data_IF_581581827191
#
_entry.id   IF_581581827191
#
_cell.length_a   1.000
_cell.length_b   1.000
_cell.length_c   1.000
_cell.angle_alpha   90.00
_cell.angle_beta   90.00
_cell.angle_gamma   90.00
#
_symmetry.space_group_name_H-M   'P 1'
#
loop_
_entity.id
_entity.type
_entity.pdbx_description
1 polymer ?
#
# COMPACT_ATOMS: atom_id res chain seq x y z
N UNK A 1 6.72 9.07 39.88
CA UNK A 1 7.00 9.38 38.79
C UNK A 1 6.04 9.45 37.66
N UNK A 2 5.70 10.06 36.75
CA UNK A 2 5.07 10.29 35.81
C UNK A 2 5.46 9.33 34.54
N UNK A 3 4.59 8.19 34.08
CA UNK A 3 4.36 7.53 33.25
C UNK A 3 4.86 8.03 31.50
N UNK A 4 5.99 7.51 30.86
CA UNK A 4 5.60 8.38 29.73
C UNK A 4 4.71 8.27 28.35
N UNK A 5 4.52 9.01 28.00
CA UNK A 5 3.83 9.23 27.15
C UNK A 5 4.11 8.30 25.39
N UNK A 6 3.72 7.24 25.18
CA UNK A 6 4.36 6.53 24.10
C UNK A 6 3.30 6.95 23.02
N UNK A 7 3.22 6.95 21.58
CA UNK A 7 2.55 7.83 20.30
C UNK A 7 3.30 6.70 19.14
N UNK A 8 2.61 5.94 18.57
CA UNK A 8 2.84 5.37 17.24
C UNK A 8 2.08 6.56 15.97
N UNK A 9 3.04 7.67 16.21
CA UNK A 9 2.60 8.86 15.03
C UNK A 9 3.35 9.15 13.67
N UNK A 10 4.55 8.00 13.23
CA UNK A 10 6.07 8.47 12.93
C UNK A 10 6.19 7.55 11.89
N UNK A 11 6.33 7.76 10.64
CA UNK A 11 6.73 7.04 9.58
C UNK A 11 8.22 6.66 9.49
N UNK A 12 9.27 6.21 8.74
CA UNK A 12 10.52 6.01 8.78
C UNK A 12 10.84 7.34 7.85
N UNK A 13 12.16 7.55 8.89
CA UNK A 13 12.92 9.45 8.80
C UNK A 13 12.39 10.14 9.47
N UNK A 14 11.81 10.14 10.77
CA UNK A 14 11.03 10.89 11.35
C UNK A 14 9.74 11.96 10.78
N UNK A 15 9.00 11.26 9.81
CA UNK A 15 8.21 12.19 9.08
C UNK A 15 6.74 11.78 9.48
N UNK A 16 5.58 12.71 9.36
CA UNK A 16 4.57 12.42 9.91
C UNK A 16 3.73 11.80 8.81
N UNK A 17 3.53 11.90 7.30
CA UNK A 17 3.10 12.01 6.18
C UNK A 17 3.90 10.70 4.88
N UNK A 18 3.29 10.06 4.67
CA UNK A 18 3.44 9.21 3.59
C UNK A 18 2.54 8.98 2.55
N UNK A 19 2.99 8.65 1.13
CA UNK A 19 2.02 8.16 0.10
C UNK A 19 2.19 6.74 -0.56
N UNK A 20 1.33 6.24 -0.69
CA UNK A 20 0.99 4.76 -1.70
C UNK A 20 0.02 5.16 -2.64
N UNK A 21 0.48 4.78 -3.62
CA UNK A 21 -0.47 4.24 -4.89
C UNK A 21 -0.98 2.57 -5.32
N UNK A 22 -2.30 2.58 -5.97
CA UNK A 22 -2.52 1.48 -6.61
C UNK A 22 -3.12 1.09 -7.45
N UNK A 23 -2.82 0.19 -8.62
CA UNK A 23 -3.43 0.18 -10.12
C UNK A 23 -3.33 -1.36 -10.56
N UNK A 24 -4.63 -1.14 -10.85
CA UNK A 24 -5.20 -2.30 -11.18
C UNK A 24 -5.04 -3.05 -12.90
N UNK A 25 -5.39 -4.40 -12.94
CA UNK A 25 -5.64 -5.28 -14.12
C UNK A 25 -4.42 -5.51 -15.34
N UNK A 26 -2.89 -4.89 -15.21
CA UNK A 26 -2.24 -4.93 -15.94
C UNK A 26 -1.69 -4.84 -17.17
N UNK A 27 -2.73 -3.45 -17.00
CA UNK A 27 -2.90 -3.12 -18.45
C UNK A 27 -1.72 -2.64 -19.00
N UNK A 28 -1.43 -2.38 -20.75
CA UNK A 28 -0.53 -2.11 -21.19
C UNK A 28 0.17 -0.64 -21.29
N UNK A 29 -0.97 0.22 -20.53
CA UNK A 29 -0.64 1.21 -20.16
C UNK A 29 0.49 1.97 -18.94
N UNK A 30 0.29 0.32 -17.87
CA UNK A 30 1.16 0.22 -16.82
C UNK A 30 2.48 0.97 -17.15
N UNK A 31 3.40 0.49 -18.25
CA UNK A 31 4.38 0.94 -18.75
C UNK A 31 5.00 2.29 -18.89
N UNK A 32 3.75 3.28 -19.41
CA UNK A 32 3.89 4.66 -19.10
C UNK A 32 3.72 5.02 -17.61
N UNK A 33 2.69 4.67 -17.12
CA UNK A 33 2.66 5.40 -15.73
C UNK A 33 3.83 4.52 -14.72
N UNK A 34 4.19 3.18 -14.99
CA UNK A 34 5.38 3.08 -13.89
C UNK A 34 6.78 4.28 -14.24
N UNK A 35 6.94 4.64 -15.75
CA UNK A 35 8.06 5.44 -16.38
C UNK A 35 8.27 6.60 -15.98
N UNK A 36 6.52 7.14 -15.47
CA UNK A 36 5.78 8.24 -14.78
C UNK A 36 6.74 8.68 -13.21
N UNK A 37 6.11 7.23 -12.50
CA UNK A 37 6.43 6.92 -11.49
C UNK A 37 7.52 7.06 -10.89
N UNK A 38 8.51 6.02 -11.72
CA UNK A 38 10.53 6.21 -11.80
C UNK A 38 11.01 7.58 -11.81
N UNK A 39 10.21 8.39 -12.61
CA UNK A 39 10.82 9.81 -13.12
C UNK A 39 10.84 10.47 -11.57
N UNK A 40 9.99 10.19 -10.77
CA UNK A 40 9.98 11.12 -9.75
C UNK A 40 10.12 10.56 -8.39
N UNK A 41 10.56 9.07 -8.64
CA UNK A 41 10.93 8.52 -7.53
C UNK A 41 9.64 8.04 -6.40
N UNK A 42 8.70 7.58 -7.31
CA UNK A 42 7.19 7.43 -6.25
C UNK A 42 7.09 5.86 -6.66
N UNK A 43 6.82 4.94 -5.85
CA UNK A 43 6.55 3.66 -5.24
C UNK A 43 5.17 3.66 -5.43
N UNK A 44 4.56 2.17 -5.95
CA UNK A 44 3.41 1.88 -6.31
C UNK A 44 3.21 0.49 -6.13
N UNK A 45 1.82 -0.11 -6.21
CA UNK A 45 1.00 -1.64 -6.12
C UNK A 45 0.90 -1.92 -7.18
N UNK A 46 0.77 -2.92 -8.11
CA UNK A 46 0.38 -3.08 -9.04
C UNK A 46 -0.63 -4.76 -8.44
N UNK A 47 -1.79 -4.72 -8.98
CA UNK A 47 -3.11 -5.78 -8.91
C UNK A 47 -2.79 -6.21 -10.13
N UNK A 48 -2.21 -7.56 -9.89
CA UNK A 48 -2.33 -8.42 -11.53
C UNK A 48 -2.87 -8.95 -11.38
N UNK A 49 -3.73 -9.81 -13.00
CA UNK A 49 -4.19 -10.59 -13.62
C UNK A 49 -3.70 -11.60 -13.78
N UNK A 50 -3.07 -12.70 -13.57
CA UNK A 50 -2.76 -13.76 -14.31
C UNK A 50 -3.23 -14.31 -15.26
N UNK A 51 -4.31 -14.43 -15.67
CA UNK A 51 -5.45 -14.88 -16.48
C UNK A 51 -4.85 -14.08 -17.34
N UNK A 52 -4.46 -12.94 -17.36
CA UNK A 52 -4.31 -11.82 -18.29
C UNK A 52 -3.47 -11.32 -19.32
N UNK A 53 -2.56 -11.32 -19.16
CA UNK A 53 -1.39 -12.03 -19.72
C UNK A 53 -1.28 -12.08 -20.97
N UNK A 54 -0.44 -11.18 -21.33
CA UNK A 54 -0.49 -11.36 -23.09
C UNK A 54 -2.03 -11.22 -24.05
N UNK A 55 -3.11 -11.07 -23.57
CA UNK A 55 -4.35 -10.27 -23.84
C UNK A 55 -4.01 -9.16 -24.74
N UNK A 56 -5.47 -9.00 -25.67
CA UNK A 56 -4.78 -7.85 -26.11
C UNK A 56 -5.16 -6.21 -25.32
N UNK A 57 -4.26 -5.57 -25.45
CA UNK A 57 -4.17 -4.30 -24.40
C UNK A 57 -3.75 -4.47 -22.93
N UNK A 58 -3.35 -5.71 -22.78
CA UNK A 58 -2.46 -6.37 -21.43
C UNK A 58 -1.16 -6.58 -21.49
N UNK A 59 -0.05 -6.49 -20.49
CA UNK A 59 1.15 -6.85 -20.33
C UNK A 59 1.25 -8.43 -20.43
N UNK A 60 2.47 -8.55 -20.73
CA UNK A 60 3.04 -9.98 -21.10
C UNK A 60 3.66 -10.19 -19.61
N UNK A 61 3.22 -11.73 -19.46
CA UNK A 61 4.21 -12.48 -18.21
C UNK A 61 5.63 -11.68 -17.86
N UNK A 62 6.41 -12.28 -19.34
CA UNK A 62 8.09 -12.00 -19.53
C UNK A 62 7.98 -10.59 -19.16
N UNK A 63 7.32 -9.40 -19.13
CA UNK A 63 7.83 -7.89 -18.66
C UNK A 63 7.98 -7.70 -17.08
N UNK A 64 6.97 -8.54 -16.37
CA UNK A 64 6.37 -8.35 -15.16
C UNK A 64 7.48 -7.89 -14.56
N UNK A 65 8.73 -8.91 -14.07
CA UNK A 65 9.63 -8.36 -13.23
C UNK A 65 10.65 -7.68 -13.42
N UNK A 66 10.85 -6.46 -14.41
CA UNK A 66 11.35 -5.99 -14.96
C UNK A 66 10.40 -4.19 -15.26
N UNK A 67 9.24 -4.66 -15.41
CA UNK A 67 8.43 -3.29 -15.39
C UNK A 67 8.10 -3.05 -14.19
N UNK A 68 7.74 -3.51 -13.36
CA UNK A 68 7.63 -3.32 -12.07
C UNK A 68 8.98 -3.11 -10.92
N UNK A 69 9.90 -3.21 -11.30
CA UNK A 69 10.83 -3.08 -10.99
C UNK A 69 11.71 -2.03 -9.74
N UNK A 70 11.26 -2.11 -8.53
CA UNK A 70 11.20 -1.03 -7.25
C UNK A 70 9.56 -0.80 -6.67
N UNK A 71 8.61 -1.39 -7.80
CA UNK A 71 7.08 -0.96 -7.06
C UNK A 71 6.70 -2.56 -6.69
N UNK A 72 5.70 -3.01 -5.90
CA UNK A 72 5.40 -4.28 -5.54
C UNK A 72 4.37 -4.55 -6.74
N UNK A 73 4.35 -5.73 -6.70
CA UNK A 73 3.00 -6.80 -7.55
C UNK A 73 2.23 -7.40 -6.39
N UNK A 74 1.03 -7.67 -6.47
CA UNK A 74 -0.17 -7.44 -5.84
C UNK A 74 -1.09 -8.39 -6.20
N UNK A 75 -1.75 -9.28 -5.53
CA UNK A 75 -2.80 -10.32 -6.67
C UNK A 75 -4.00 -9.50 -6.78
N UNK A 76 -4.84 -10.24 -8.41
CA UNK A 76 -6.14 -9.65 -8.52
C UNK A 76 -7.03 -10.72 -8.88
N UNK A 77 -6.80 -12.36 -8.71
CA UNK A 77 -7.34 -12.93 -9.43
C UNK A 77 -7.31 -13.42 -10.60
N UNK A 78 -6.92 -14.58 -11.42
CA UNK A 78 -6.93 -15.28 -12.16
C UNK A 78 -7.78 -14.38 -13.68
N UNK A 79 -9.15 -14.82 -13.21
CA UNK A 79 -9.90 -14.29 -14.42
C UNK A 79 -10.92 -12.92 -13.75
N UNK A 80 -10.60 -12.02 -12.90
CA UNK A 80 -11.18 -11.40 -12.35
C UNK A 80 -13.12 -11.48 -12.23
N UNK A 81 -13.31 -13.10 -10.95
CA UNK A 81 -14.80 -13.00 -10.74
C UNK A 81 -15.33 -11.90 -9.83
N UNK A 82 -16.08 -11.79 -9.70
CA UNK A 82 -17.35 -11.58 -8.34
C UNK A 82 -17.08 -12.71 -7.35
N UNK A 83 -15.78 -12.02 -6.44
CA UNK A 83 -15.60 -13.14 -5.54
C UNK A 83 -16.94 -13.37 -3.97
N UNK A 84 -17.91 -12.36 -4.27
CA UNK A 84 -18.84 -12.39 -3.25
C UNK A 84 -19.79 -13.33 -3.58
N UNK A 85 -20.10 -13.61 -5.23
CA UNK A 85 -21.12 -14.77 -5.49
C UNK A 85 -20.05 -15.55 -6.30
N UNK A 86 -18.89 -15.75 -5.77
CA UNK A 86 -18.28 -17.24 -6.11
C UNK A 86 -18.28 -18.49 -4.95
N UNK A 87 -18.30 -19.39 -5.00
CA UNK A 87 -18.18 -20.45 -4.04
C UNK A 87 -16.93 -20.61 -3.55
N UNK A 88 -16.76 -21.17 -2.24
CA UNK A 88 -15.65 -20.77 -1.81
C UNK A 88 -14.28 -21.49 -2.22
N UNK A 89 -14.44 -22.68 -2.75
CA UNK A 89 -13.24 -23.33 -3.34
C UNK A 89 -12.86 -22.55 -5.16
N UNK A 90 -13.74 -22.17 -5.61
CA UNK A 90 -13.39 -21.29 -6.52
C UNK A 90 -12.12 -19.75 -6.16
N UNK A 91 -13.19 -19.17 -5.30
CA UNK A 91 -12.34 -17.82 -4.31
C UNK A 91 -10.72 -18.44 -4.04
N UNK A 92 -10.63 -19.57 -3.36
CA UNK A 92 -9.53 -20.42 -2.95
C UNK A 92 -8.75 -20.51 -4.42
N UNK A 93 -9.35 -21.28 -5.52
CA UNK A 93 -8.19 -21.43 -6.53
C UNK A 93 -8.21 -19.98 -7.55
N UNK A 94 -8.47 -19.19 -7.69
CA UNK A 94 -8.58 -17.85 -8.16
C UNK A 94 -7.41 -17.06 -7.30
N UNK A 95 -7.74 -17.14 -5.89
CA UNK A 95 -6.26 -16.49 -5.50
C UNK A 95 -5.16 -16.62 -5.12
N UNK A 96 -5.08 -18.07 -5.13
CA UNK A 96 -3.62 -19.16 -4.96
C UNK A 96 -3.11 -19.27 -6.37
N UNK A 97 -3.94 -19.68 -7.47
CA UNK A 97 -3.26 -19.90 -8.80
C UNK A 97 -2.83 -18.48 -9.08
N UNK A 98 -3.39 -17.17 -8.87
CA UNK A 98 -3.00 -15.89 -9.33
C UNK A 98 -1.81 -15.29 -8.46
N UNK A 99 -1.91 -15.51 -6.93
CA UNK A 99 -0.43 -15.25 -5.93
C UNK A 99 1.10 -16.26 -7.12
N UNK A 100 0.42 -17.53 -7.09
CA UNK A 100 1.47 -18.76 -7.11
C UNK A 100 2.12 -18.22 -8.68
N UNK A 101 1.56 -17.74 -9.50
CA UNK A 101 1.65 -17.47 -10.61
C UNK A 101 3.02 -15.85 -11.27
N UNK A 102 2.52 -14.76 -9.95
CA UNK A 102 2.52 -14.11 -9.55
C UNK A 102 4.17 -13.87 -9.14
N UNK A 103 4.29 -14.79 -7.92
CA UNK A 103 5.48 -15.18 -6.98
C UNK A 103 6.88 -15.83 -7.96
N UNK A 104 6.34 -16.64 -9.24
CA UNK A 104 6.97 -16.93 -9.75
C UNK A 104 7.85 -16.27 -11.14
N UNK A 105 7.17 -15.02 -11.12
CA UNK A 105 7.34 -14.17 -12.08
C UNK A 105 8.44 -13.25 -11.33
N UNK A 106 8.03 -12.84 -9.95
CA UNK A 106 9.12 -11.73 -9.61
C UNK A 106 9.74 -12.53 -8.19
N UNK A 107 9.94 -13.30 -7.89
CA UNK A 107 10.65 -14.26 -6.73
C UNK A 107 10.65 -13.58 -5.54
N UNK A 108 9.65 -13.01 -4.85
CA UNK A 108 8.94 -12.98 -3.56
C UNK A 108 7.79 -12.85 -3.23
N UNK A 109 7.63 -13.42 -1.94
CA UNK A 109 5.89 -13.78 -1.76
C UNK A 109 5.08 -12.75 -1.58
N UNK A 110 3.96 -12.51 -2.57
CA UNK A 110 2.51 -12.00 -2.79
C UNK A 110 1.74 -12.20 -1.94
N UNK A 111 1.96 -10.63 -0.92
CA UNK A 111 1.20 -10.86 0.38
C UNK A 111 -0.36 -10.03 0.47
N UNK A 112 -0.09 -9.48 -1.01
CA UNK A 112 -1.25 -8.13 -1.13
C UNK A 112 -2.44 -8.86 -2.16
N UNK A 113 -3.70 -8.00 -2.03
CA UNK A 113 -4.49 -8.06 -3.25
C UNK A 113 -5.42 -6.35 -3.36
N UNK A 114 -6.24 -6.79 -4.68
CA UNK A 114 -7.64 -5.98 -4.47
C UNK A 114 -8.38 -6.62 -4.99
N UNK A 115 -10.08 -6.31 -4.13
CA UNK A 115 -10.88 -7.13 -4.82
C UNK A 115 -11.55 -6.80 -6.26
N UNK A 116 -11.90 -7.50 -7.19
CA UNK A 116 -12.08 -8.03 -8.52
C UNK A 116 -13.70 -6.85 -8.25
N UNK A 117 -14.24 -6.01 -9.13
CA UNK A 117 -15.01 -4.89 -8.93
C UNK A 117 -15.65 -4.38 -7.73
N UNK A 118 -14.44 -4.28 -6.58
CA UNK A 118 -14.67 -3.61 -5.23
C UNK A 118 -15.33 -4.40 -4.57
N UNK A 119 -16.15 -5.51 -5.07
CA UNK A 119 -17.02 -6.45 -4.29
C UNK A 119 -16.85 -7.33 -3.19
N UNK A 120 -16.74 -7.11 -1.96
CA UNK A 120 -16.57 -8.10 -1.11
C UNK A 120 -17.21 -8.37 0.40
N UNK A 121 -17.67 -9.13 0.63
CA UNK A 121 -18.41 -9.53 1.63
C UNK A 121 -17.30 -10.43 3.10
N UNK A 122 -18.33 -10.45 4.11
CA UNK A 122 -17.50 -10.63 5.68
C UNK A 122 -17.08 -12.53 4.93
N UNK A 123 -17.37 -13.13 4.34
CA UNK A 123 -17.47 -15.04 4.03
C UNK A 123 -16.21 -14.93 3.31
N UNK A 124 -15.71 -13.69 2.14
CA UNK A 124 -14.34 -13.16 1.41
C UNK A 124 -13.68 -13.19 2.00
N UNK A 125 -13.69 -12.13 3.09
CA UNK A 125 -12.69 -11.51 3.99
C UNK A 125 -12.36 -12.66 4.94
N UNK A 126 -13.07 -13.57 5.74
CA UNK A 126 -12.53 -14.47 6.31
C UNK A 126 -11.54 -15.12 6.14
N UNK A 127 -11.87 -15.54 4.20
CA UNK A 127 -10.83 -16.77 3.46
C UNK A 127 -9.44 -16.06 3.46
N UNK A 128 -9.22 -14.87 2.86
CA UNK A 128 -8.26 -14.30 2.67
C UNK A 128 -6.82 -14.23 3.63
N UNK A 129 -6.81 -14.31 5.09
CA UNK A 129 -5.61 -14.70 6.26
C UNK A 129 -5.25 -16.48 6.01
N UNK A 130 -6.01 -17.04 5.73
CA UNK A 130 -5.78 -18.56 5.43
C UNK A 130 -4.87 -18.75 4.18
N UNK A 131 -5.46 -17.94 2.74
CA UNK A 131 -4.42 -17.79 1.92
C UNK A 131 -3.39 -16.96 1.96
N UNK A 132 -2.82 -16.32 2.54
CA UNK A 132 -1.77 -15.65 3.31
C UNK A 132 -2.01 -13.95 3.02
N UNK A 133 -2.52 -13.74 2.62
CA UNK A 133 -2.98 -12.08 2.35
C UNK A 133 -3.32 -11.45 3.53
N UNK A 134 -2.47 -10.30 3.33
CA UNK A 134 -2.80 -9.21 4.42
C UNK A 134 -2.78 -8.16 4.57
N UNK A 135 -3.24 -7.59 3.12
CA UNK A 135 -4.23 -6.74 3.61
C UNK A 135 -5.11 -6.71 2.03
N UNK A 136 -6.10 -5.84 1.35
CA UNK A 136 -6.96 -6.44 0.55
C UNK A 136 -7.52 -4.66 0.10
N UNK A 137 -7.41 -4.53 -1.26
CA UNK A 137 -7.62 -2.57 -1.71
C UNK A 137 -8.99 -2.82 -1.68
N UNK A 138 -9.97 -1.78 -1.61
CA UNK A 138 -11.35 -1.76 -1.95
C UNK A 138 -11.91 -0.42 -2.93
N UNK A 139 -12.80 -0.51 -3.64
CA UNK A 139 -13.10 0.55 -4.34
C UNK A 139 -13.44 1.77 -3.99
N UNK A 140 -13.84 1.87 -2.70
CA UNK A 140 -14.85 3.04 -1.44
C UNK A 140 -13.49 3.97 -1.29
N UNK A 141 -13.69 5.06 -1.91
CA UNK A 141 -12.53 5.80 -1.34
C UNK A 141 -13.52 6.84 -0.16
N UNK A 142 -12.57 6.96 0.95
CA UNK A 142 -13.28 7.79 2.12
C UNK A 142 -12.67 9.60 1.99
N UNK A 143 -11.71 9.95 0.74
CA UNK A 143 -11.60 11.25 1.42
C UNK A 143 -10.69 12.26 2.57
N UNK A 144 -10.07 11.40 3.44
CA UNK A 144 -9.13 11.50 4.31
C UNK A 144 -8.12 11.26 4.57
N UNK A 145 -6.89 11.17 5.27
CA UNK A 145 -5.34 11.17 5.11
C UNK A 145 -5.09 10.10 6.71
N UNK A 146 -5.67 8.61 6.64
CA UNK A 146 -5.70 7.93 7.99
C UNK A 146 -5.50 6.58 7.42
N UNK A 147 -4.09 5.96 7.97
CA UNK A 147 -4.23 4.60 8.14
C UNK A 147 -5.55 3.81 8.15
N UNK A 148 -5.61 2.47 7.21
CA UNK A 148 -6.84 1.40 7.59
C UNK A 148 -7.13 1.00 9.14
N UNK A 149 -8.02 0.98 9.12
CA UNK A 149 -8.72 0.09 10.49
C UNK A 149 -8.69 -1.02 10.07
N UNK A 150 -9.06 -1.97 9.08
CA UNK A 150 -8.60 -3.33 8.61
C UNK A 150 -8.33 -3.27 7.60
N UNK A 151 -6.89 -3.66 7.31
CA UNK A 151 -6.13 -4.02 6.19
C UNK A 151 -6.61 -4.47 5.00
N UNK A 152 -7.76 -5.70 5.93
CA UNK A 152 -8.60 -6.35 4.45
C UNK A 152 -9.48 -5.77 4.18
N UNK A 153 -9.90 -4.54 4.27
CA UNK A 153 -10.66 -3.52 3.98
C UNK A 153 -10.63 -2.63 3.39
N UNK A 154 -9.14 -1.78 3.39
CA UNK A 154 -8.67 -1.07 2.89
C UNK A 154 -8.81 -0.09 1.78
N UNK A 155 -9.44 1.19 2.33
CA UNK A 155 -10.36 2.51 1.92
C UNK A 155 -9.60 3.42 1.14
N UNK A 156 -9.31 3.05 -0.16
CA UNK A 156 -8.32 4.41 -0.40
C UNK A 156 -8.85 6.15 -0.19
N UNK A 157 -8.01 6.95 -0.23
CA UNK A 157 -7.94 7.83 -0.26
C UNK A 157 -8.92 8.63 -1.07
N UNK A 158 -8.41 8.40 -2.27
CA UNK A 158 -9.48 8.77 -3.67
C UNK A 158 -8.70 8.17 -4.68
N UNK A 159 -9.77 8.01 -6.04
CA UNK A 159 -9.16 7.77 -7.57
C UNK A 159 -8.39 8.77 -8.03
N UNK A 160 -7.78 8.50 -8.61
CA UNK A 160 -6.45 9.60 -9.26
C UNK A 160 -6.85 10.23 -9.91
N UNK A 161 -8.01 10.71 -10.70
CA UNK A 161 -8.94 11.65 -10.73
C UNK A 161 -8.88 13.05 -9.83
N UNK A 162 -9.13 12.51 -8.94
CA UNK A 162 -9.15 13.15 -8.37
C UNK A 162 -7.79 13.69 -7.37
N UNK A 163 -6.83 12.83 -7.53
CA UNK A 163 -5.63 12.61 -6.84
C UNK A 163 -4.68 13.91 -6.62
N UNK A 164 -4.96 14.83 -7.55
CA UNK A 164 -4.34 16.24 -7.44
C UNK A 164 -4.56 17.12 -6.63
N UNK A 165 -6.29 17.18 -6.27
CA UNK A 165 -6.94 17.63 -5.48
C UNK A 165 -6.11 16.86 -3.76
N UNK A 166 -6.43 16.02 -4.24
CA UNK A 166 -6.08 15.23 -2.80
C UNK A 166 -4.71 15.57 -2.32
N UNK A 167 -4.27 15.50 -3.55
CA UNK A 167 -2.32 15.94 -2.97
C UNK A 167 -2.30 17.61 -2.59
N UNK A 168 -2.99 18.15 -2.42
CA UNK A 168 -2.79 19.58 -2.50
C UNK A 168 -3.26 19.71 -1.62
N UNK A 169 -4.57 19.46 -0.50
CA UNK A 169 -5.12 19.44 0.14
C UNK A 169 -4.55 18.51 1.67
N UNK A 170 -3.52 17.41 1.56
CA UNK A 170 -1.96 16.50 1.86
C UNK A 170 -1.06 17.64 2.26
N UNK A 171 -0.79 17.99 1.35
CA UNK A 171 0.31 19.24 1.66
C UNK A 171 0.40 20.21 2.60
N UNK A 172 -1.49 20.64 2.51
CA UNK A 172 -1.83 21.45 3.57
C UNK A 172 -2.82 21.18 4.48
N UNK A 173 -2.65 20.06 4.88
CA UNK A 173 -3.15 19.32 6.22
C UNK A 173 -1.95 19.95 7.31
N UNK A 174 -2.90 20.16 8.74
CA UNK A 174 -2.50 20.48 9.79
C UNK A 174 -3.10 19.73 11.19
N UNK A 175 -2.92 18.59 11.53
CA UNK A 175 -3.66 17.81 12.22
C UNK A 175 -3.69 18.57 13.72
N UNK A 176 -4.29 18.98 14.53
CA UNK A 176 -4.66 19.40 15.88
C UNK A 176 -3.14 18.36 16.41
N UNK A 177 -3.52 17.44 16.22
CA UNK A 177 -2.23 16.40 17.03
C UNK A 177 -1.52 15.45 16.00
N UNK A 178 -0.33 15.28 16.63
CA UNK A 178 0.39 14.79 15.78
C UNK A 178 -0.28 12.94 15.53
N UNK A 179 0.06 12.38 13.96
CA UNK A 179 -0.65 11.29 13.53
C UNK A 179 0.61 10.84 12.36
N UNK A 180 0.29 9.63 11.87
CA UNK A 180 0.38 9.23 10.54
C UNK A 180 -0.70 9.35 9.36
N UNK A 181 0.00 10.71 8.90
CA UNK A 181 -1.38 10.86 7.89
C UNK A 181 -0.74 10.23 6.48
N UNK A 182 -1.79 9.40 5.87
CA UNK A 182 -1.50 8.45 4.50
C UNK A 182 -2.51 9.19 3.37
N UNK A 183 -1.81 9.55 2.32
CA UNK A 183 -2.32 10.04 1.06
C UNK A 183 -2.44 8.82 0.36
N UNK A 184 -3.42 7.87 0.05
CA UNK A 184 -3.83 6.52 -0.91
C UNK A 184 -4.26 6.81 -1.80
N UNK A 185 -3.84 6.74 -3.41
CA UNK A 185 -4.48 7.34 -4.41
C UNK A 185 -4.74 5.83 -4.83
N UNK A 186 -6.27 5.83 -5.85
CA UNK A 186 -5.74 4.33 -6.83
C UNK A 186 -6.70 4.42 -8.48
N UNK A 187 -6.16 4.00 -9.22
CA UNK A 187 -7.11 3.76 -10.18
C UNK A 187 -6.28 2.37 -11.47
N UNK A 188 -6.71 3.02 -12.71
CA UNK A 188 -6.34 1.89 -13.49
C UNK A 188 -5.40 3.09 -14.50
N UNK A 189 -4.71 2.33 -15.01
CA UNK A 189 -3.48 3.03 -16.10
C UNK A 189 -3.95 3.01 -16.86
N UNK A 190 -5.15 2.55 -17.87
CA UNK A 190 -5.74 2.43 -19.30
C UNK A 190 -6.67 3.82 -19.32
N UNK A 191 -6.97 4.56 -18.22
CA UNK A 191 -8.02 5.56 -17.73
C UNK A 191 -6.99 6.95 -18.07
N UNK A 192 -6.34 7.18 -17.68
CA UNK A 192 -5.34 8.16 -18.62
C UNK A 192 -5.15 8.45 -19.64
N UNK A 193 -5.40 7.40 -20.52
CA UNK A 193 -5.08 7.38 -22.14
C UNK A 193 -6.46 7.48 -22.58
N UNK A 194 -7.38 6.93 -21.94
CA UNK A 194 -8.81 7.11 -22.20
C UNK A 194 -9.53 8.43 -21.58
N UNK A 195 -8.98 9.09 -20.99
CA UNK A 195 -9.55 10.93 -20.46
C UNK A 195 -8.59 11.66 -20.99
N UNK A 196 -7.43 11.29 -21.38
CA UNK A 196 -6.70 12.25 -22.20
C UNK A 196 -5.90 13.24 -20.86
N UNK A 197 -5.51 12.51 -19.97
CA UNK A 197 -5.37 13.38 -18.84
C UNK A 197 -3.95 12.51 -18.00
N UNK A 198 -2.82 12.58 -18.45
CA UNK A 198 -1.33 11.96 -18.12
C UNK A 198 -0.83 12.78 -17.46
N UNK A 199 -0.69 14.33 -17.78
CA UNK A 199 -0.18 15.24 -16.76
C UNK A 199 -0.84 15.64 -15.73
N UNK A 200 -1.81 14.58 -14.86
CA UNK A 200 -1.93 14.29 -13.76
C UNK A 200 -0.84 13.88 -13.13
N UNK A 201 -0.53 12.55 -13.64
CA UNK A 201 0.41 12.03 -12.62
C UNK A 201 2.05 12.81 -12.82
N UNK A 202 2.07 13.78 -14.26
CA UNK A 202 3.42 14.20 -13.65
C UNK A 202 3.32 16.01 -12.77
N UNK A 203 1.91 16.07 -12.72
CA UNK A 203 1.60 16.97 -11.60
C UNK A 203 1.22 16.72 -10.12
N UNK A 204 0.97 15.20 -9.79
CA UNK A 204 1.38 14.94 -8.76
C UNK A 204 2.67 14.59 -8.17
N UNK A 205 3.49 14.03 -9.25
CA UNK A 205 4.80 13.53 -9.31
C UNK A 205 6.15 14.64 -8.76
N UNK A 206 5.49 16.27 -9.48
CA UNK A 206 6.25 17.00 -9.13
C UNK A 206 5.74 17.97 -7.50
N UNK A 207 4.86 17.21 -6.84
CA UNK A 207 4.28 17.48 -5.42
C UNK A 207 4.71 16.86 -4.58
N UNK A 208 4.64 15.44 -4.52
CA UNK A 208 5.39 14.93 -3.90
C UNK A 208 6.67 13.72 -3.76
N UNK A 209 6.91 13.65 -5.16
CA UNK A 209 8.21 13.08 -5.74
C UNK A 209 9.61 13.73 -4.74
N UNK A 210 10.57 12.90 -4.43
CA UNK A 210 11.40 13.08 -3.66
C UNK A 210 10.99 13.95 -2.29
N UNK A 211 9.90 14.09 -1.74
CA UNK A 211 10.10 15.51 -0.79
C UNK A 211 10.26 14.79 0.52
N UNK A 212 11.08 16.05 1.24
CA UNK A 212 11.82 14.92 2.27
C UNK A 212 10.82 14.64 3.11
N UNK A 213 9.57 15.41 3.54
CA UNK A 213 8.49 15.22 4.63
C UNK A 213 7.64 14.05 4.34
N UNK A 214 8.01 13.06 3.44
CA UNK A 214 6.72 12.10 2.66
C UNK A 214 7.52 10.76 2.59
N UNK A 215 6.82 10.18 3.16
CA UNK A 215 7.58 8.61 3.03
C UNK A 215 7.09 7.91 1.49
N UNK A 216 7.38 7.78 0.78
CA UNK A 216 6.90 7.28 -0.42
C UNK A 216 7.01 5.60 -0.29
N UNK A 217 5.93 4.94 -0.21
CA UNK A 217 6.10 3.18 0.13
C UNK A 217 4.59 2.66 -0.72
N UNK A 218 5.26 1.12 -1.05
CA UNK A 218 4.07 0.48 -1.49
C UNK A 218 3.12 -0.15 -0.38
N UNK A 219 2.44 -0.90 -0.80
CA UNK A 219 1.11 -1.32 0.70
C UNK A 219 1.67 -2.54 1.27
N UNK A 220 2.24 -3.40 0.92
CA UNK A 220 3.00 -4.32 1.86
C UNK A 220 4.17 -3.38 2.65
N UNK A 221 4.96 -2.30 2.10
CA UNK A 221 5.84 -1.43 3.08
C UNK A 221 5.12 -1.08 4.11
N UNK A 222 3.91 -0.24 3.94
CA UNK A 222 3.11 0.45 4.75
C UNK A 222 2.67 -0.47 6.30
N UNK A 223 2.07 -2.35 5.39
CA UNK A 223 1.98 -3.19 6.22
C UNK A 223 2.74 -3.50 7.24
N UNK A 224 4.15 -3.67 6.57
CA UNK A 224 5.03 -4.12 7.39
C UNK A 224 6.00 -3.26 8.35
N UNK A 225 6.03 -2.17 7.89
CA UNK A 225 5.70 -0.72 8.88
C UNK A 225 5.16 -1.04 9.97
N UNK A 226 4.01 -1.22 9.81
CA UNK A 226 2.68 -0.89 10.55
C UNK A 226 2.48 -2.33 11.97
N UNK A 227 3.36 -3.69 10.93
CA UNK A 227 2.88 -4.67 11.83
C UNK A 227 4.52 -4.65 12.91
N UNK A 228 5.24 -3.52 12.53
CA UNK A 228 6.38 -3.73 13.04
C UNK A 228 6.58 -2.98 14.26
N UNK A 229 5.72 -1.77 14.11
CA UNK A 229 5.07 -0.81 15.38
C UNK A 229 4.48 -1.67 16.64
N UNK A 230 3.42 -2.56 15.94
CA UNK A 230 2.65 -2.75 16.64
C UNK A 230 3.03 -4.22 17.69
N UNK A 231 4.47 -4.80 16.73
CA UNK A 231 5.74 -5.63 17.44
C UNK A 231 6.19 -5.24 18.60
N UNK A 232 6.67 -3.58 18.89
CA UNK A 232 6.89 -3.16 19.99
C UNK A 232 6.55 -3.73 21.47
N UNK A 233 7.58 -4.09 21.98
CA UNK A 233 7.31 -4.56 23.21
C UNK A 233 8.12 -3.89 24.32
N UNK A 234 7.34 -3.11 24.99
CA UNK A 234 7.35 -1.93 26.17
C UNK A 234 7.35 -2.34 27.84
N UNK A 235 8.38 -2.22 28.23
CA UNK A 235 8.31 -2.81 29.52
C UNK A 235 6.84 -1.83 30.65
N UNK A 236 6.48 -2.60 31.65
CA UNK A 236 4.89 -1.77 32.17
C UNK A 236 5.44 -0.32 32.50
N UNK A 237 6.68 0.14 33.49
CA UNK A 237 7.27 1.48 33.26
C UNK A 237 7.38 2.23 32.17
N UNK A 238 7.26 1.54 30.85
CA UNK A 238 7.88 2.60 29.96
C UNK A 238 9.08 3.32 29.83
N UNK A 239 9.93 2.50 30.78
CA UNK A 239 11.38 3.06 30.48
C UNK A 239 11.78 2.32 29.64
N UNK A 240 11.71 0.81 29.39
CA UNK A 240 12.39 0.29 28.08
C UNK A 240 11.36 0.18 26.75
N UNK A 241 12.09 -0.20 25.75
CA UNK A 241 11.05 -0.95 24.26
C UNK A 241 12.52 -1.65 23.92
N UNK A 242 11.40 -2.86 23.70
CA UNK A 242 12.71 -4.03 22.93
C UNK A 242 11.94 -3.66 21.31
N UNK A 243 12.58 -3.63 20.01
CA UNK A 243 11.92 -3.76 18.63
C UNK A 243 12.40 -4.91 18.38
N UNK A 244 11.52 -6.47 18.25
CA UNK A 244 11.74 -7.67 17.65
C UNK A 244 11.92 -7.83 16.10
N UNK A 245 11.81 -7.17 15.63
CA UNK A 245 11.56 -6.85 13.75
C UNK A 245 12.69 -6.58 13.58
N UNK A 246 12.54 -7.20 12.13
CA UNK A 246 13.81 -6.60 11.14
C UNK A 246 13.73 -5.33 10.64
N UNK A 247 12.82 -4.48 11.24
CA UNK A 247 12.39 -3.11 10.58
C UNK A 247 12.71 -1.95 11.32
N UNK A 248 13.43 -0.90 11.33
CA UNK A 248 14.07 0.71 11.75
C UNK A 248 12.36 1.00 12.18
N UNK A 249 11.86 1.46 13.44
CA UNK A 249 10.81 2.07 13.64
C UNK A 249 11.01 3.20 14.11
N UNK A 250 9.87 4.28 14.34
CA UNK A 250 10.05 5.84 14.75
C UNK A 250 8.48 5.80 15.07
N UNK A 251 8.58 6.15 16.60
CA UNK A 251 7.56 6.78 17.32
C UNK A 251 7.57 7.79 18.39
N UNK A 252 6.70 8.52 18.93
CA UNK A 252 7.01 9.74 20.25
C UNK A 252 6.95 9.06 21.54
N UNK A 253 7.96 9.67 22.32
CA UNK A 253 7.88 9.29 23.45
C UNK A 253 7.84 10.64 24.26
N UNK A 254 6.13 10.92 24.55
CA UNK A 254 6.34 12.29 25.48
C UNK A 254 6.40 13.86 24.37
N UNK A 255 6.17 13.53 23.48
CA UNK A 255 6.65 14.45 22.15
C UNK A 255 7.54 14.22 21.08
N UNK A 256 8.19 14.17 21.81
CA UNK A 256 10.26 13.88 21.36
C UNK A 256 9.84 12.58 20.33
N UNK A 257 10.85 12.45 19.17
CA UNK A 257 10.84 11.63 18.46
C UNK A 257 12.01 10.14 18.62
N UNK A 258 11.62 9.20 18.91
CA UNK A 258 12.80 7.55 19.28
C UNK A 258 12.38 6.86 18.12
N UNK A 259 13.90 6.40 17.76
CA UNK A 259 14.30 5.68 16.54
C UNK A 259 14.43 4.09 17.12
N UNK A 260 14.39 3.10 16.87
CA UNK A 260 14.15 2.18 17.35
C UNK A 260 14.37 1.41 16.54
N UNK A 261 16.13 0.17 16.12
CA UNK A 261 16.73 -0.14 15.21
C UNK A 261 16.30 -1.42 15.62
N UNK A 262 16.13 -2.29 14.05
CA UNK A 262 16.13 -3.34 14.33
C UNK A 262 16.86 -4.51 15.39
N UNK A 263 15.68 -5.55 15.88
CA UNK A 263 16.46 -5.97 17.03
C UNK A 263 16.37 -5.70 18.39
N UNK A 264 16.77 -4.33 18.16
CA UNK A 264 17.54 -3.39 19.28
C UNK A 264 16.47 -3.24 20.91
N UNK A 265 16.86 -3.12 21.75
CA UNK A 265 16.06 -2.99 23.32
C UNK A 265 17.39 -1.78 23.62
N UNK A 266 16.01 -0.59 23.81
CA UNK A 266 16.84 0.79 23.83
C UNK A 266 16.05 1.50 25.65
N UNK A 267 16.72 2.07 26.50
CA UNK A 267 16.07 2.52 27.16
C UNK A 267 15.18 4.10 26.71
N UNK A 268 13.81 4.17 27.25
CA UNK A 268 13.30 5.35 26.77
C UNK A 268 13.15 6.49 28.15
#
# INVERSE_FOLDING_TARGET
METAKIKFDRFPGDVHRAVTFSFDDGREHDRRLVAAMNRYGLKGTFHLNSGFFGKEGYIRAEEVAELFRGHEVSAHTVDHPFLDQSPDDQIVHEIMTDRAALEELVGYPVRGMSYPFGTSNDRVVAILPSLGIEYARTTGSHGEFRMPDDPLRWHPTCHHKEGLQATERFLQSQPHQSRMELLFIWGHSYEFEHDNNWELMDQIGERLGGHPAIWSATMAELIAYRRALDALRFSVNRKLVHNPSAIEVWFSVDGEPVKAEPGATLSL
#
